data_IF_088652490410
#
_entry.id   IF_088652490410
#
_cell.length_a   1.000
_cell.length_b   1.000
_cell.length_c   1.000
_cell.angle_alpha   90.00
_cell.angle_beta   90.00
_cell.angle_gamma   90.00
#
_symmetry.space_group_name_H-M   'P 1'
#
loop_
_entity.id
_entity.type
_entity.pdbx_description
1 polymer ?
#
# COMPACT_ATOMS: atom_id res chain seq x y z
N UNK A 1 -8.60 13.20 7.34
CA UNK A 1 -7.58 12.25 7.36
C UNK A 1 -6.15 13.12 8.03
N UNK A 2 -6.25 14.37 8.17
CA UNK A 2 -5.22 15.11 9.00
C UNK A 2 -5.49 15.02 10.54
N UNK A 3 -6.27 14.54 11.04
CA UNK A 3 -6.97 14.49 12.37
C UNK A 3 -6.53 12.71 12.45
N UNK A 4 -6.68 12.08 11.42
CA UNK A 4 -6.43 10.46 11.62
C UNK A 4 -4.76 11.12 12.25
N UNK A 5 -3.97 11.65 11.19
CA UNK A 5 -2.78 11.01 11.51
C UNK A 5 -2.26 11.46 12.55
N UNK A 6 -2.80 12.80 12.72
CA UNK A 6 -2.20 13.53 14.27
C UNK A 6 -2.61 12.91 15.63
N UNK A 7 -3.80 11.78 15.39
CA UNK A 7 -4.08 11.30 17.27
C UNK A 7 -3.57 9.75 16.75
N UNK A 8 -2.85 9.09 15.76
CA UNK A 8 -3.11 7.96 15.87
C UNK A 8 -1.44 7.41 15.74
N UNK A 9 -0.82 8.35 15.06
CA UNK A 9 1.09 8.29 14.89
C UNK A 9 1.01 7.87 13.44
N UNK A 10 2.09 8.28 12.54
CA UNK A 10 2.25 8.41 11.64
C UNK A 10 2.56 6.50 10.74
N UNK A 11 3.44 6.20 11.99
CA UNK A 11 4.17 4.26 11.76
C UNK A 11 3.14 3.64 11.93
N UNK A 12 1.86 3.59 13.28
CA UNK A 12 0.54 3.01 13.33
C UNK A 12 -0.16 3.28 12.06
N UNK A 13 -0.39 3.83 11.45
CA UNK A 13 -1.46 4.15 10.33
C UNK A 13 -1.12 3.56 9.48
N UNK A 14 0.52 3.63 9.13
CA UNK A 14 1.27 3.21 7.92
C UNK A 14 1.03 1.57 7.72
N UNK A 15 1.34 1.02 9.13
CA UNK A 15 1.34 -0.19 9.47
C UNK A 15 0.24 -1.16 9.43
N UNK A 16 -0.85 -0.02 10.02
CA UNK A 16 -2.29 -0.67 9.95
C UNK A 16 -2.66 -0.77 8.27
N UNK A 17 -2.69 0.22 7.62
CA UNK A 17 -2.88 0.12 6.01
C UNK A 17 -2.18 -0.99 5.14
N UNK A 18 -1.16 -1.16 5.34
CA UNK A 18 -0.32 -2.31 5.01
C UNK A 18 -0.44 -3.33 4.88
N UNK A 19 -0.80 -3.79 6.13
CA UNK A 19 -1.42 -5.09 6.96
C UNK A 19 -2.96 -5.50 6.31
N UNK A 20 -3.81 -3.94 6.64
CA UNK A 20 -5.04 -3.99 6.10
C UNK A 20 -5.03 -4.77 4.18
N UNK A 21 -4.09 -3.86 3.87
CA UNK A 21 -3.82 -4.42 2.37
C UNK A 21 -3.55 -5.20 2.22
N UNK A 22 -2.92 -6.14 2.82
CA UNK A 22 -2.17 -7.44 2.85
C UNK A 22 -3.66 -8.53 2.94
N UNK A 23 -4.16 -8.29 3.56
CA UNK A 23 -5.64 -8.96 4.33
C UNK A 23 -6.28 -9.25 2.96
N UNK A 24 -6.57 -8.04 2.24
CA UNK A 24 -8.15 -7.55 1.46
C UNK A 24 -7.18 -8.55 0.38
N UNK A 25 -5.95 -8.76 -0.05
CA UNK A 25 -5.60 -9.54 -1.40
C UNK A 25 -5.37 -10.97 -1.05
N UNK A 26 -5.55 -11.28 0.30
CA UNK A 26 -5.44 -12.55 0.30
C UNK A 26 -7.28 -12.90 0.07
N UNK A 27 -7.93 -12.03 0.84
CA UNK A 27 -9.46 -12.47 0.94
C UNK A 27 -9.52 -12.13 -0.70
N UNK A 28 -8.97 -11.07 -1.39
CA UNK A 28 -9.23 -10.79 -3.04
C UNK A 28 -8.86 -12.33 -3.75
N UNK A 29 -7.82 -12.77 -3.78
CA UNK A 29 -7.27 -14.29 -4.20
C UNK A 29 -8.35 -15.90 -4.09
N UNK A 30 -8.52 -15.27 -2.59
CA UNK A 30 -9.27 -16.62 -2.15
C UNK A 30 -10.79 -16.36 -2.92
N UNK A 31 -11.66 -15.11 -3.18
CA UNK A 31 -12.58 -14.88 -4.13
C UNK A 31 -12.78 -15.28 -5.20
N UNK A 32 -11.37 -15.23 -5.68
CA UNK A 32 -11.30 -15.24 -7.08
C UNK A 32 -10.97 -17.02 -7.52
N UNK A 33 -10.90 -17.79 -6.40
CA UNK A 33 -10.18 -18.62 -6.98
C UNK A 33 -11.35 -19.70 -6.38
N UNK A 34 -12.51 -19.56 -5.69
CA UNK A 34 -13.55 -20.17 -5.27
C UNK A 34 -14.49 -20.20 -6.41
N UNK A 35 -15.27 -21.46 -6.61
CA UNK A 35 -16.41 -21.65 -7.38
C UNK A 35 -17.04 -20.17 -7.69
N UNK A 36 -17.48 -19.73 -8.94
CA UNK A 36 -18.45 -18.76 -9.22
C UNK A 36 -19.78 -18.98 -8.82
N UNK A 37 -19.63 -18.09 -7.67
CA UNK A 37 -21.29 -17.62 -7.24
C UNK A 37 -21.56 -16.28 -7.36
N UNK A 38 -22.94 -15.66 -6.54
CA UNK A 38 -22.85 -14.48 -6.62
C UNK A 38 -22.20 -13.99 -4.93
N UNK A 39 -22.35 -14.81 -4.10
CA UNK A 39 -21.14 -14.39 -2.58
C UNK A 39 -19.69 -14.54 -3.27
N UNK A 40 -19.21 -14.95 -4.35
CA UNK A 40 -17.38 -14.76 -4.17
C UNK A 40 -17.28 -13.47 -5.01
N UNK A 41 -18.50 -13.49 -5.83
CA UNK A 41 -18.23 -11.96 -6.34
C UNK A 41 -18.17 -10.93 -5.55
N UNK A 42 -18.75 -10.86 -4.66
CA UNK A 42 -19.48 -9.74 -3.39
C UNK A 42 -17.92 -9.43 -2.46
N UNK A 43 -17.87 -10.94 -2.40
CA UNK A 43 -16.27 -10.63 -1.61
C UNK A 43 -15.50 -10.63 -2.33
N UNK A 44 -15.16 -10.39 -3.39
CA UNK A 44 -13.86 -9.67 -4.17
C UNK A 44 -13.92 -8.09 -4.34
N UNK A 45 -15.46 -7.66 -4.45
CA UNK A 45 -15.62 -6.78 -4.73
C UNK A 45 -15.52 -5.96 -3.81
N UNK A 46 -15.42 -6.41 -2.10
CA UNK A 46 -15.72 -5.93 -0.58
C UNK A 46 -14.19 -5.99 -0.96
N UNK A 47 -13.22 -6.94 -1.10
CA UNK A 47 -11.90 -7.21 -0.49
C UNK A 47 -11.01 -5.98 -1.69
N UNK A 48 -11.37 -5.58 -2.74
CA UNK A 48 -11.12 -4.68 -3.22
C UNK A 48 -10.99 -2.93 -3.01
N UNK A 49 -12.50 -2.71 -2.60
CA UNK A 49 -12.99 -1.63 -1.62
C UNK A 49 -11.92 -1.74 -0.04
N UNK A 50 -11.47 -2.56 0.57
CA UNK A 50 -11.36 -2.41 1.21
C UNK A 50 -9.81 -2.40 0.81
N UNK A 51 -9.33 -2.59 0.13
CA UNK A 51 -7.94 -2.53 -0.45
C UNK A 51 -7.68 -0.90 -0.78
N UNK A 52 -8.48 -0.34 -0.85
CA UNK A 52 -8.12 0.97 -1.88
C UNK A 52 -8.19 1.72 -0.41
N UNK A 53 -9.56 1.40 0.82
CA UNK A 53 -9.63 1.94 1.78
C UNK A 53 -8.24 2.05 2.65
N UNK A 54 -7.29 0.67 2.84
CA UNK A 54 -6.58 0.65 3.34
C UNK A 54 -5.51 1.36 3.21
N UNK A 55 -5.11 1.29 2.01
CA UNK A 55 -4.53 2.31 0.66
C UNK A 55 -4.50 4.22 1.20
N UNK A 56 -5.94 4.74 1.16
CA UNK A 56 -6.23 5.71 1.37
C UNK A 56 -5.93 6.26 2.74
N UNK A 57 -5.87 5.04 3.77
CA UNK A 57 -5.82 5.82 5.08
C UNK A 57 -4.00 5.53 5.88
N UNK A 58 -3.61 4.67 5.25
CA UNK A 58 -1.93 4.75 5.22
C UNK A 58 -0.78 4.67 4.16
N UNK A 59 -0.64 4.17 2.95
CA UNK A 59 0.87 4.48 2.11
C UNK A 59 0.08 5.52 1.22
N UNK A 60 -1.38 5.84 0.71
CA UNK A 60 -1.07 6.95 -0.12
C UNK A 60 -0.87 8.40 0.50
N UNK A 61 -1.25 8.87 1.69
CA UNK A 61 -0.64 10.19 2.20
C UNK A 61 0.40 10.07 3.08
N UNK A 62 0.63 8.86 3.85
CA UNK A 62 1.88 8.76 4.98
C UNK A 62 3.35 9.29 4.62
N UNK A 63 3.95 8.40 3.04
CA UNK A 63 5.54 8.78 2.89
C UNK A 63 5.54 9.86 2.17
N UNK A 64 4.46 10.49 1.99
CA UNK A 64 4.80 12.60 1.84
C UNK A 64 4.59 13.72 2.55
N UNK A 65 3.58 12.96 4.34
CA UNK A 65 4.19 13.98 5.22
C UNK A 65 5.41 13.20 6.10
N UNK A 66 5.93 11.65 5.76
CA UNK A 66 7.15 11.42 6.06
C UNK A 66 8.30 12.42 5.89
N UNK A 67 8.03 12.22 4.48
CA UNK A 67 8.91 12.76 3.63
C UNK A 67 9.28 14.48 4.12
N UNK A 68 8.37 15.14 4.11
CA UNK A 68 8.18 15.92 4.94
C UNK A 68 8.57 16.93 6.23
N UNK A 69 8.66 15.55 6.90
CA UNK A 69 8.91 16.08 8.54
C UNK A 69 10.41 15.55 8.63
N UNK A 70 10.97 14.70 7.96
CA UNK A 70 12.56 14.67 7.87
C UNK A 70 13.59 15.04 6.82
N UNK A 71 13.31 16.05 6.17
CA UNK A 71 14.27 16.76 5.34
C UNK A 71 13.99 18.17 6.16
N UNK A 72 14.99 19.03 6.44
CA UNK A 72 14.85 20.43 6.82
C UNK A 72 14.98 21.46 5.56
N UNK A 73 14.00 22.27 5.77
CA UNK A 73 13.63 23.07 4.31
C UNK A 73 14.41 23.47 3.42
N UNK A 74 15.60 23.40 3.54
CA UNK A 74 16.73 23.86 2.48
C UNK A 74 16.50 22.29 1.56
N UNK A 75 17.03 21.49 1.75
CA UNK A 75 17.44 19.70 1.15
C UNK A 75 15.74 19.35 0.58
N UNK A 76 15.18 19.71 1.50
CA UNK A 76 13.27 19.10 1.22
C UNK A 76 12.66 19.24 -0.18
N UNK A 77 12.93 20.58 -0.92
CA UNK A 77 12.32 20.39 -2.21
C UNK A 77 12.91 19.14 -3.33
N UNK A 78 14.60 19.01 -4.00
CA UNK A 78 15.09 18.26 -4.33
C UNK A 78 14.61 16.37 -3.65
N UNK A 79 14.86 16.29 -2.42
CA UNK A 79 14.68 15.33 -1.77
C UNK A 79 13.17 14.63 -2.27
N UNK A 80 12.20 15.35 -2.14
CA UNK A 80 10.65 15.05 -2.42
C UNK A 80 10.57 14.93 -3.59
N UNK A 81 11.52 15.72 -4.98
CA UNK A 81 11.36 15.26 -6.17
C UNK A 81 11.89 14.10 -6.71
N UNK A 82 12.83 13.98 -5.87
CA UNK A 82 13.30 12.30 -6.22
C UNK A 82 12.30 11.27 -5.98
N UNK A 83 11.85 11.55 -4.35
CA UNK A 83 10.69 10.63 -4.12
C UNK A 83 9.50 10.58 -5.06
N UNK A 84 9.50 11.46 -5.57
CA UNK A 84 8.08 11.80 -6.84
C UNK A 84 8.70 10.38 -8.03
N UNK A 85 10.14 11.24 -7.84
CA UNK A 85 10.87 10.52 -9.91
C UNK A 85 10.79 8.47 -9.04
N UNK A 86 10.93 8.22 -8.04
CA UNK A 86 10.42 7.09 -7.86
C UNK A 86 9.00 6.73 -7.34
N UNK A 87 8.38 7.11 -7.09
CA UNK A 87 6.79 6.55 -7.01
C UNK A 87 6.49 6.82 -8.70
N UNK A 88 6.62 7.38 -9.47
CA UNK A 88 5.90 7.50 -10.58
C UNK A 88 6.89 6.61 -11.84
N UNK A 89 8.21 6.01 -11.48
CA UNK A 89 8.73 5.20 -11.86
C UNK A 89 8.43 3.62 -11.26
N UNK A 90 7.86 3.64 -10.24
CA UNK A 90 7.58 2.43 -9.71
C UNK A 90 6.14 2.23 -9.99
N UNK A 91 5.40 2.98 -10.43
CA UNK A 91 4.13 3.06 -10.66
C UNK A 91 3.99 2.26 -12.21
N UNK A 92 4.83 3.11 -12.93
CA UNK A 92 4.81 2.39 -14.80
C UNK A 92 5.19 1.56 -14.39
N UNK A 93 6.54 0.71 -13.80
CA UNK A 93 7.11 -0.43 -13.86
C UNK A 93 5.70 -1.39 -13.18
N UNK A 94 4.70 -0.82 -12.50
CA UNK A 94 3.94 -2.29 -11.92
C UNK A 94 3.00 -1.44 -13.39
N UNK A 95 2.55 -0.75 -13.89
CA UNK A 95 1.30 -0.78 -14.62
C UNK A 95 1.96 -1.87 -15.98
N UNK A 96 3.09 -1.98 -16.15
CA UNK A 96 3.83 -2.22 -17.68
C UNK A 96 3.59 -4.07 -17.41
N UNK A 97 4.30 -3.98 -15.76
CA UNK A 97 4.23 -5.91 -15.97
C UNK A 97 2.98 -6.31 -15.36
N UNK A 98 2.23 -5.58 -14.47
CA UNK A 98 1.04 -6.40 -13.93
C UNK A 98 0.20 -6.95 -15.28
N UNK A 99 0.02 -6.61 -16.49
CA UNK A 99 -0.65 -7.50 -17.41
C UNK A 99 0.19 -8.66 -18.00
N UNK A 100 1.01 -8.74 -17.71
CA UNK A 100 2.29 -9.78 -18.07
C UNK A 100 2.28 -11.12 -17.17
N UNK A 101 2.01 -10.56 -15.68
CA UNK A 101 1.95 -11.30 -14.60
C UNK A 101 0.69 -12.03 -14.18
N UNK A 102 -0.33 -10.93 -14.82
CA UNK A 102 -2.00 -11.47 -14.74
C UNK A 102 -1.83 -12.60 -15.21
N UNK A 103 -1.63 -12.19 -16.92
CA UNK A 103 -1.51 -13.65 -17.66
C UNK A 103 -0.72 -14.85 -16.91
N UNK A 104 0.54 -14.64 -16.18
CA UNK A 104 1.15 -16.09 -16.27
C UNK A 104 0.55 -16.20 -15.09
N UNK A 105 0.24 -15.78 -13.61
CA UNK A 105 -0.47 -16.01 -12.75
C UNK A 105 -1.78 -16.13 -12.41
N UNK A 106 -2.74 -15.38 -13.47
CA UNK A 106 -3.83 -15.19 -12.58
C UNK A 106 -4.56 -14.75 -11.46
N UNK A 107 -4.85 -15.31 -10.88
CA UNK A 107 -5.60 -14.45 -9.43
C UNK A 107 -4.50 -14.22 -8.45
N UNK A 108 -3.39 -15.26 -8.28
CA UNK A 108 -2.23 -15.81 -7.39
C UNK A 108 -1.40 -14.18 -7.90
N UNK A 109 -1.86 -13.60 -8.49
CA UNK A 109 -0.69 -12.29 -8.67
C UNK A 109 -0.90 -11.35 -7.17
N UNK A 110 -1.99 -11.45 -7.17
CA UNK A 110 -2.33 -10.89 -5.58
C UNK A 110 -1.61 -10.94 -4.21
N UNK A 111 -1.09 -12.60 -4.44
CA UNK A 111 -0.33 -13.07 -3.21
C UNK A 111 1.26 -12.43 -3.61
N UNK A 112 1.74 -12.19 -4.81
CA UNK A 112 2.87 -11.96 -5.04
C UNK A 112 3.24 -9.98 -4.49
N UNK A 113 1.77 -9.28 -4.78
CA UNK A 113 1.91 -8.24 -4.22
C UNK A 113 1.84 -7.86 -2.34
N UNK A 114 0.81 -9.42 -2.06
CA UNK A 114 1.04 -8.71 -0.29
C UNK A 114 2.22 -9.51 0.05
N UNK A 115 3.22 -10.65 -0.94
CA UNK A 115 4.28 -10.15 -0.39
C UNK A 115 5.45 -9.24 -0.66
N UNK A 116 4.74 -8.18 -1.25
CA UNK A 116 5.83 -6.91 -1.37
C UNK A 116 4.95 -6.11 0.20
N UNK A 117 3.90 -5.94 -0.09
CA UNK A 117 2.97 -5.24 1.44
C UNK A 117 3.75 -5.94 2.56
N UNK A 118 3.91 -7.32 2.84
CA UNK A 118 4.55 -7.62 3.82
C UNK A 118 5.97 -7.42 4.06
N UNK A 119 6.77 -7.27 3.02
CA UNK A 119 8.33 -6.26 2.83
C UNK A 119 8.02 -4.89 3.80
N UNK A 120 7.44 -4.78 2.90
CA UNK A 120 7.18 -2.69 3.40
C UNK A 120 6.66 -2.86 4.87
N UNK A 121 5.87 -3.78 4.75
CA UNK A 121 5.64 -3.80 6.30
C UNK A 121 6.71 -4.04 7.64
N UNK A 122 7.48 -4.57 7.12
CA UNK A 122 8.71 -5.00 8.03
C UNK A 122 9.82 -3.89 7.60
N UNK A 123 9.96 -3.93 6.89
CA UNK A 123 11.06 -2.19 6.89
C UNK A 123 10.09 -1.30 7.70
N UNK A 124 9.28 -0.96 7.36
CA UNK A 124 8.65 0.49 7.93
C UNK A 124 8.59 0.14 9.65
N UNK A 125 8.67 -1.28 9.83
CA UNK A 125 8.51 -1.77 11.49
C UNK A 125 10.08 -1.43 11.68
N UNK A 126 11.30 -1.67 10.92
CA UNK A 126 11.99 -1.85 11.47
C UNK A 126 13.04 -0.52 11.53
N UNK A 127 12.97 -0.42 10.76
CA UNK A 127 13.45 1.15 9.95
C UNK A 127 12.82 2.80 10.23
N UNK A 128 11.65 2.80 10.50
CA UNK A 128 11.10 3.68 10.31
C UNK A 128 10.76 4.22 11.84
N UNK A 129 11.23 5.31 12.36
CA UNK A 129 11.37 5.84 13.57
C UNK A 129 9.48 6.60 13.58
N UNK A 130 9.15 6.17 14.67
CA UNK A 130 7.56 7.06 15.29
C UNK A 130 8.23 8.29 15.21
N UNK A 131 7.81 9.37 13.89
CA UNK A 131 7.86 10.90 13.60
C UNK A 131 6.51 11.40 14.65
N UNK A 132 7.00 11.80 16.18
CA UNK A 132 5.94 12.58 16.55
C UNK A 132 6.80 13.85 16.42
N UNK A 133 6.59 14.29 15.26
CA UNK A 133 6.13 16.12 15.77
C UNK A 133 4.72 16.53 16.33
#
# INVERSE_FOLDING_TARGET
QVVLVERAGRRRLLLIGLLGMMGSALSLTLALNVQPGPLPRWLAVLSLVSFVGFFAVGPGPIPWFVGAELFPPEPRPPAMAAAATVNWAANFGVALAFPALQRSLGSWVFLLFGGFLAAFALFTFLLLPETQG
#
